data_IF_179654489100
#
_entry.id   IF_179654489100
#
_cell.length_a   1.000
_cell.length_b   1.000
_cell.length_c   1.000
_cell.angle_alpha   90.00
_cell.angle_beta   90.00
_cell.angle_gamma   90.00
#
_symmetry.space_group_name_H-M   'P 1'
#
loop_
_entity.id
_entity.type
_entity.pdbx_description
1 polymer ?
#
# COMPACT_ATOMS: atom_id res chain seq x y z
N UNK A 1 -14.37 -27.14 4.69
CA UNK A 1 -14.15 -25.73 4.25
C UNK A 1 -13.05 -24.69 4.28
N UNK A 2 -12.37 -24.39 3.58
CA UNK A 2 -11.24 -23.85 3.93
C UNK A 2 -11.31 -22.48 3.73
N UNK A 3 -10.55 -21.32 5.06
CA UNK A 3 -10.76 -20.15 4.90
C UNK A 3 -9.62 -19.66 5.51
N UNK A 4 -8.99 -18.32 5.05
CA UNK A 4 -7.87 -17.81 5.15
C UNK A 4 -8.19 -16.21 5.82
N UNK A 5 -7.63 -16.34 7.54
CA UNK A 5 -7.93 -15.31 8.18
C UNK A 5 -6.14 -14.31 8.10
N UNK A 6 -5.95 -12.96 7.65
CA UNK A 6 -5.25 -12.08 8.50
C UNK A 6 -5.12 -12.02 9.33
N UNK A 7 -3.87 -12.25 10.42
CA UNK A 7 -3.66 -12.23 11.94
C UNK A 7 -2.77 -11.71 12.65
N UNK A 8 -2.32 -11.03 13.65
CA UNK A 8 -1.21 -10.45 14.57
C UNK A 8 -0.31 -11.27 14.79
N UNK A 9 -0.84 -13.01 15.03
CA UNK A 9 -0.37 -13.68 16.12
C UNK A 9 -0.69 -15.42 15.11
N UNK A 10 -0.21 -16.18 15.93
CA UNK A 10 -0.21 -17.67 15.01
C UNK A 10 -1.49 -18.36 15.61
N UNK A 11 -2.58 -17.66 16.79
CA UNK A 11 -3.33 -18.34 17.20
C UNK A 11 -4.72 -17.97 16.69
N UNK A 12 -6.09 -18.95 17.22
CA UNK A 12 -7.10 -18.72 16.68
C UNK A 12 -7.59 -17.40 17.98
N UNK A 13 -6.94 -17.39 18.76
CA UNK A 13 -7.22 -16.45 19.94
C UNK A 13 -6.92 -15.01 19.51
N UNK A 14 -5.71 -14.84 18.56
CA UNK A 14 -4.74 -13.68 18.27
C UNK A 14 -6.13 -12.47 17.00
N UNK A 15 -5.95 -11.80 17.38
CA UNK A 15 -6.66 -10.61 17.03
C UNK A 15 -6.37 -10.47 14.98
N UNK A 16 -7.69 -10.63 14.30
CA UNK A 16 -7.12 -10.30 13.20
C UNK A 16 -6.83 -9.00 12.55
N UNK A 17 -5.51 -8.94 11.54
CA UNK A 17 -5.03 -7.92 11.42
C UNK A 17 -5.67 -7.20 10.61
N UNK A 18 -5.52 -5.56 10.58
CA UNK A 18 -6.46 -4.95 9.09
C UNK A 18 -5.61 -4.76 8.45
N UNK A 19 -4.47 -5.12 8.11
CA UNK A 19 -3.26 -5.12 6.98
C UNK A 19 -3.42 -6.42 6.05
N UNK A 20 -4.03 -6.80 5.27
CA UNK A 20 -3.76 -8.16 4.51
C UNK A 20 -2.54 -8.23 3.88
N UNK A 21 -1.90 -7.43 3.55
CA UNK A 21 -0.11 -7.63 2.53
C UNK A 21 0.49 -7.72 3.62
N UNK A 22 0.50 -7.24 4.82
CA UNK A 22 1.67 -6.82 6.02
C UNK A 22 1.01 -7.52 7.16
N UNK A 23 0.32 -8.57 7.42
CA UNK A 23 0.16 -9.28 8.15
C UNK A 23 1.07 -10.23 8.95
N UNK A 24 1.28 -10.51 10.19
CA UNK A 24 2.22 -11.11 10.89
C UNK A 24 1.88 -12.51 9.92
N UNK A 25 0.90 -13.28 10.28
CA UNK A 25 0.17 -14.26 10.19
C UNK A 25 -0.91 -14.20 9.10
N UNK A 26 -0.90 -15.40 8.25
CA UNK A 26 -2.10 -16.04 7.54
C UNK A 26 -2.54 -17.51 8.49
N UNK A 27 -3.80 -16.81 8.33
CA UNK A 27 -4.01 -18.51 9.91
C UNK A 27 -5.32 -19.22 8.79
N UNK A 28 -4.60 -20.23 8.11
CA UNK A 28 -5.80 -21.07 7.55
C UNK A 28 -6.71 -21.90 8.16
N UNK A 29 -8.06 -21.56 8.36
CA UNK A 29 -8.66 -22.73 9.03
C UNK A 29 -9.91 -23.29 8.23
N UNK A 30 -9.84 -24.81 8.94
CA UNK A 30 -10.83 -25.55 7.92
C UNK A 30 -11.89 -25.42 9.44
N UNK A 31 -13.47 -25.07 8.60
CA UNK A 31 -14.83 -24.46 9.00
C UNK A 31 -15.27 -25.69 9.30
N UNK A 32 -14.94 -27.17 8.61
CA UNK A 32 -15.91 -28.02 9.14
C UNK A 32 -15.32 -29.16 10.75
N UNK A 33 -13.95 -28.43 10.89
CA UNK A 33 -13.80 -29.02 12.24
C UNK A 33 -12.65 -27.93 12.98
N UNK A 34 -13.09 -26.91 12.27
CA UNK A 34 -11.80 -25.82 13.22
C UNK A 34 -10.47 -25.86 13.29
N UNK A 35 -9.95 -27.21 12.36
CA UNK A 35 -8.32 -27.37 12.36
C UNK A 35 -7.80 -26.20 11.80
N UNK A 36 -6.50 -25.74 11.91
CA UNK A 36 -5.86 -24.46 11.61
C UNK A 36 -4.81 -24.98 11.56
N UNK A 37 -4.40 -23.84 10.35
CA UNK A 37 -2.82 -24.09 10.16
C UNK A 37 -2.14 -22.63 10.39
N UNK A 38 -1.12 -22.37 11.05
CA UNK A 38 -0.45 -20.62 10.91
C UNK A 38 0.48 -20.40 10.11
N UNK A 39 0.49 -19.87 8.75
CA UNK A 39 1.80 -19.52 7.98
C UNK A 39 1.74 -18.14 8.39
N UNK A 40 3.47 -17.95 8.96
CA UNK A 40 4.32 -16.58 8.73
C UNK A 40 4.30 -15.82 7.68
N UNK A 41 3.65 -14.68 7.24
CA UNK A 41 4.25 -13.91 6.32
C UNK A 41 5.63 -13.39 5.80
N UNK A 42 6.65 -13.87 5.13
CA UNK A 42 7.66 -13.56 5.26
C UNK A 42 7.66 -11.71 4.37
N UNK A 43 6.87 -11.31 3.88
CA UNK A 43 6.70 -10.45 3.09
C UNK A 43 6.67 -9.18 3.75
N UNK A 44 6.86 -8.72 4.61
CA UNK A 44 6.46 -7.69 5.54
C UNK A 44 7.10 -6.44 5.46
N UNK A 45 8.71 -6.83 5.29
CA UNK A 45 9.45 -6.12 5.00
C UNK A 45 9.80 -5.84 3.21
N UNK A 46 9.39 -6.38 3.02
CA UNK A 46 9.88 -5.90 1.24
C UNK A 46 9.05 -4.57 0.52
N UNK A 47 9.74 -3.71 0.48
CA UNK A 47 9.49 -2.47 -0.39
C UNK A 47 8.65 -1.78 -1.33
N UNK A 48 7.65 -2.84 -1.61
CA UNK A 48 6.54 -2.97 -3.10
C UNK A 48 6.31 -4.44 -3.48
N UNK A 49 5.05 -4.43 -3.50
CA UNK A 49 4.44 -5.28 -4.56
C UNK A 49 4.49 -6.93 -2.68
N UNK A 50 3.53 -5.69 -2.14
CA UNK A 50 3.65 -7.56 -0.36
C UNK A 50 2.26 -7.52 -0.59
N UNK A 51 1.31 -6.98 -1.11
CA UNK A 51 -0.27 -7.35 -1.45
C UNK A 51 -0.28 -8.70 -2.18
N UNK A 52 0.51 -8.45 -3.44
CA UNK A 52 0.41 -9.21 -4.39
C UNK A 52 1.20 -10.61 -4.16
N UNK A 53 2.13 -10.36 -3.35
CA UNK A 53 3.09 -11.87 -3.13
C UNK A 53 2.26 -12.98 -2.13
N UNK A 54 1.90 -11.85 -0.83
CA UNK A 54 0.55 -12.19 0.49
C UNK A 54 -0.31 -13.38 -0.62
N UNK A 55 -0.88 -12.47 -1.34
CA UNK A 55 -2.22 -12.78 -2.11
C UNK A 55 -1.84 -14.21 -2.86
N UNK A 56 -0.90 -14.60 -3.44
CA UNK A 56 -0.02 -15.97 -4.13
C UNK A 56 -0.07 -16.69 -3.21
N UNK A 57 0.69 -16.37 -2.09
CA UNK A 57 0.54 -17.22 -0.84
C UNK A 57 -0.19 -17.95 -0.44
N UNK A 58 -1.88 -16.91 -0.04
CA UNK A 58 -2.76 -17.65 0.10
C UNK A 58 -3.75 -18.35 -0.93
N UNK A 59 -3.66 -17.82 -1.77
CA UNK A 59 -4.11 -18.61 -3.55
C UNK A 59 -3.19 -19.90 -3.61
N UNK A 60 -1.96 -20.25 -3.12
CA UNK A 60 -1.57 -21.69 -2.98
C UNK A 60 -2.21 -22.59 -1.98
N UNK A 61 -2.78 -22.07 -0.56
CA UNK A 61 -3.19 -23.18 0.35
C UNK A 61 -4.34 -22.96 0.04
N UNK A 62 -5.40 -22.97 -1.65
CA UNK A 62 -6.33 -23.98 -1.90
C UNK A 62 -8.08 -23.32 -0.88
N UNK A 63 -7.53 -22.07 -0.44
CA UNK A 63 -8.95 -21.68 0.55
C UNK A 63 -10.18 -21.23 -0.42
N UNK A 64 -11.36 -21.14 0.04
CA UNK A 64 -12.05 -20.31 -0.93
C UNK A 64 -12.33 -18.66 -0.51
N UNK A 65 -12.02 -18.72 0.59
CA UNK A 65 -12.12 -16.93 0.89
C UNK A 65 -11.41 -16.66 2.09
N UNK A 66 -11.32 -15.07 1.91
CA UNK A 66 -10.27 -14.58 2.71
C UNK A 66 -11.21 -13.39 3.25
N UNK A 67 -10.64 -13.71 5.26
CA UNK A 67 -10.81 -12.70 5.95
C UNK A 67 -10.15 -11.95 6.78
N UNK A 68 -10.23 -10.50 5.81
CA UNK A 68 -9.25 -9.68 6.65
C UNK A 68 -9.89 -8.08 7.29
N UNK A 69 -9.47 -7.71 7.81
CA UNK A 69 -10.03 -5.71 7.86
C UNK A 69 -9.65 -4.63 6.92
N UNK A 70 -8.48 -5.17 5.87
CA UNK A 70 -8.64 -4.37 4.75
C UNK A 70 -7.65 -5.06 3.90
N UNK A 71 -8.14 -4.39 2.41
CA UNK A 71 -7.68 -5.09 0.86
C UNK A 71 -7.04 -4.39 0.24
N UNK A 72 -5.90 -3.83 -0.29
CA UNK A 72 -6.04 -3.16 -1.63
C UNK A 72 -5.96 -3.55 -2.80
N UNK A 73 -6.28 -2.57 -3.79
CA UNK A 73 -6.50 -3.38 -5.14
C UNK A 73 -6.06 -4.11 -5.65
N UNK A 74 -4.37 -4.01 -5.59
CA UNK A 74 -3.25 -5.05 -6.51
C UNK A 74 -3.78 -6.63 -5.43
N UNK A 75 -4.06 -6.90 -4.55
CA UNK A 75 -4.26 -7.82 -3.49
C UNK A 75 -5.19 -8.39 -3.78
N UNK A 76 -6.26 -7.78 -4.04
CA UNK A 76 -8.01 -7.67 -4.26
C UNK A 76 -7.81 -8.62 -5.79
N UNK A 77 -7.38 -8.01 -6.94
CA UNK A 77 -7.41 -8.49 -8.22
C UNK A 77 -6.68 -9.39 -8.08
N UNK A 78 -5.51 -10.40 -7.35
CA UNK A 78 -4.84 -11.20 -7.20
C UNK A 78 -5.39 -12.37 -6.61
N UNK A 79 -6.10 -12.32 -5.28
CA UNK A 79 -7.37 -12.76 -4.83
C UNK A 79 -8.56 -13.54 -5.38
N UNK A 80 -8.90 -12.29 -5.98
CA UNK A 80 -10.06 -12.50 -6.94
C UNK A 80 -10.21 -13.36 -8.87
N UNK A 81 -8.88 -13.13 -8.95
CA UNK A 81 -8.46 -14.04 -10.40
C UNK A 81 -8.25 -15.51 -9.79
N UNK A 82 -7.37 -15.86 -8.94
CA UNK A 82 -7.81 -17.00 -8.12
C UNK A 82 -8.65 -17.86 -7.25
N UNK A 83 -10.06 -17.24 -7.98
CA UNK A 83 -11.04 -17.60 -7.11
C UNK A 83 -11.88 -17.68 -5.77
N UNK A 84 -10.89 -16.60 -4.87
CA UNK A 84 -11.03 -16.41 -3.89
C UNK A 84 -12.12 -14.99 -3.41
N UNK A 85 -13.20 -15.51 -2.53
CA UNK A 85 -13.98 -14.66 -1.98
C UNK A 85 -13.21 -13.75 -0.94
N UNK A 86 -12.97 -12.36 -1.31
CA UNK A 86 -12.57 -11.59 -0.17
C UNK A 86 -13.66 -10.96 0.58
N UNK A 87 -13.70 -11.14 2.28
CA UNK A 87 -14.43 -10.70 3.09
C UNK A 87 -13.72 -9.43 3.66
N UNK A 88 -14.03 -7.89 3.82
CA UNK A 88 -13.31 -6.86 4.37
C UNK A 88 -14.37 -6.44 5.35
N UNK A 89 -13.57 -5.42 6.58
CA UNK A 89 -13.77 -5.04 7.99
C UNK A 89 -14.33 -5.80 8.55
N UNK A 90 -13.33 -7.45 8.58
CA UNK A 90 -13.59 -8.23 9.19
C UNK A 90 -12.55 -7.51 10.50
N UNK A 91 -13.27 -7.83 12.35
CA UNK A 91 -12.69 -7.32 13.14
C UNK A 91 -12.83 -8.62 14.28
N UNK A 92 -12.00 -8.23 15.60
CA UNK A 92 -12.55 -9.22 16.48
C UNK A 92 -11.22 -10.48 16.55
N UNK A 93 -11.36 -11.77 17.32
CA UNK A 93 -10.49 -13.07 17.28
C UNK A 93 -10.63 -13.23 15.68
N UNK A 94 -9.42 -14.37 15.35
CA UNK A 94 -9.76 -15.57 14.39
C UNK A 94 -10.57 -16.06 14.56
N UNK A 95 -11.03 -16.81 15.64
CA UNK A 95 -11.93 -17.60 15.72
C UNK A 95 -13.44 -17.08 15.96
N UNK A 96 -13.30 -15.57 16.25
CA UNK A 96 -14.78 -15.44 16.23
C UNK A 96 -14.97 -14.61 14.47
N UNK A 97 -13.86 -14.36 13.85
CA UNK A 97 -14.43 -14.25 12.48
C UNK A 97 -14.42 -15.61 11.79
N UNK A 98 -13.69 -16.74 12.18
CA UNK A 98 -14.04 -17.78 11.34
C UNK A 98 -15.42 -18.66 11.50
N UNK A 99 -16.41 -18.17 13.16
CA UNK A 99 -17.16 -18.36 13.34
C UNK A 99 -18.67 -17.28 12.84
N UNK A 100 -18.07 -16.12 12.35
CA UNK A 100 -19.00 -15.42 12.10
C UNK A 100 -19.29 -15.55 10.55
N UNK A 101 -17.98 -16.07 9.91
CA UNK A 101 -18.28 -16.44 8.45
C UNK A 101 -19.09 -17.56 8.05
N UNK A 102 -19.30 -18.80 8.89
CA UNK A 102 -19.79 -19.92 9.35
C UNK A 102 -21.28 -19.78 9.14
N UNK A 103 -21.49 -18.68 10.14
CA UNK A 103 -23.13 -18.30 10.13
C UNK A 103 -23.59 -17.73 9.23
N UNK A 104 -23.61 -16.36 9.03
CA UNK A 104 -23.86 -15.80 8.50
C UNK A 104 -23.20 -15.62 6.51
N UNK A 105 -22.53 -16.17 6.40
CA UNK A 105 -22.18 -16.13 5.11
C UNK A 105 -21.30 -14.53 4.61
N UNK A 106 -20.33 -14.08 5.39
CA UNK A 106 -20.13 -13.00 5.52
C UNK A 106 -20.40 -12.07 3.86
N UNK A 107 -20.37 -10.90 3.52
CA UNK A 107 -20.81 -10.71 2.53
C UNK A 107 -19.53 -10.47 1.80
N UNK A 108 -19.39 -11.33 0.46
CA UNK A 108 -18.21 -11.32 0.20
C UNK A 108 -18.01 -9.58 -0.96
N UNK A 109 -16.74 -8.99 -0.23
CA UNK A 109 -16.53 -7.57 -0.99
C UNK A 109 -16.26 -7.53 -2.26
N UNK A 110 -17.26 -6.57 -3.16
CA UNK A 110 -17.33 -6.90 -4.96
C UNK A 110 -16.12 -5.62 -5.06
N UNK A 111 -14.58 -5.26 -3.93
CA UNK A 111 -14.03 -4.32 -4.73
C UNK A 111 -13.48 -4.11 -3.32
N UNK A 112 -11.71 -3.43 -3.42
CA UNK A 112 -11.10 -3.31 -2.85
C UNK A 112 -11.56 -2.16 -1.34
N UNK A 113 -11.38 -2.27 0.15
CA UNK A 113 -11.79 -1.47 0.52
C UNK A 113 -11.08 0.10 1.11
N UNK A 114 -9.51 -0.18 0.95
CA UNK A 114 -8.87 0.65 0.86
C UNK A 114 -7.76 1.29 0.07
N UNK A 115 -6.93 2.41 0.01
CA UNK A 115 -6.46 3.02 -1.36
C UNK A 115 -4.91 1.80 -1.44
N UNK A 116 -4.27 2.58 -2.24
CA UNK A 116 -3.18 2.28 -2.68
C UNK A 116 -1.79 2.31 -1.26
N UNK A 117 -0.79 1.47 -0.82
CA UNK A 117 -0.20 1.92 0.35
C UNK A 117 -0.82 1.89 1.55
N UNK A 118 -1.81 1.14 1.66
CA UNK A 118 -2.61 1.24 3.14
C UNK A 118 -1.23 0.30 4.09
N UNK A 119 -1.36 1.35 5.42
CA UNK A 119 -0.33 0.01 6.66
C UNK A 119 1.00 0.50 6.37
N UNK A 120 1.57 1.53 5.30
CA UNK A 120 2.90 2.21 5.52
C UNK A 120 2.65 3.71 6.41
N UNK A 121 2.91 2.85 7.29
CA UNK A 121 3.37 3.87 8.41
C UNK A 121 5.48 4.73 8.27
N UNK A 122 5.11 5.00 7.18
CA UNK A 122 6.48 6.29 8.21
C UNK A 122 5.90 6.73 8.93
N UNK A 123 6.86 6.48 10.18
CA UNK A 123 6.60 7.11 11.09
C UNK A 123 7.54 8.25 11.29
N UNK A 124 6.67 9.48 11.10
CA UNK A 124 7.60 10.77 10.90
C UNK A 124 8.01 10.53 12.42
N UNK A 125 9.61 10.97 12.58
CA UNK A 125 10.65 11.30 13.94
C UNK A 125 9.95 12.58 13.75
N UNK A 126 9.24 12.97 14.93
CA UNK A 126 8.96 14.39 16.04
C UNK A 126 10.10 14.60 16.19
N UNK A 127 10.95 14.86 15.18
CA UNK A 127 12.53 15.89 15.41
C UNK A 127 11.64 17.39 15.56
N UNK A 128 11.30 17.35 16.83
CA UNK A 128 11.92 18.75 18.00
C UNK A 128 11.79 20.42 17.20
N UNK A 129 11.27 20.96 17.45
CA UNK A 129 11.30 22.30 18.12
C UNK A 129 12.65 23.01 17.80
N UNK A 130 11.98 24.16 16.68
CA UNK A 130 12.64 25.81 15.83
C UNK A 130 11.77 26.45 16.73
N UNK A 131 11.94 26.86 17.80
CA UNK A 131 11.96 27.89 18.66
C UNK A 131 12.29 29.67 17.35
N UNK A 132 11.34 30.17 17.52
CA UNK A 132 11.30 31.45 16.40
C UNK A 132 12.21 32.41 17.41
N UNK A 133 13.36 33.18 16.73
CA UNK A 133 13.84 33.75 17.50
C UNK A 133 13.70 35.30 16.19
N UNK A 134 12.99 36.04 16.91
CA UNK A 134 12.66 37.64 16.27
C UNK A 134 13.69 38.74 16.22
N UNK A 135 13.94 38.86 15.11
CA UNK A 135 14.76 40.84 14.97
C UNK A 135 14.32 41.42 15.71
N UNK A 136 15.60 41.85 16.75
CA UNK A 136 16.05 43.38 17.15
C UNK A 136 17.03 43.22 17.11
N UNK A 137 18.08 44.26 16.95
CA UNK A 137 18.91 45.00 16.88
C UNK A 137 20.60 44.91 16.35
N UNK A 138 20.89 45.86 15.42
CA UNK A 138 21.82 47.02 15.49
C UNK A 138 23.60 46.39 15.77
N UNK A 139 23.79 46.97 14.63
CA UNK A 139 25.47 47.45 14.99
C UNK A 139 26.58 47.28 15.21
N UNK A 140 27.75 46.61 14.86
CA UNK A 140 28.88 47.20 14.96
C UNK A 140 29.46 46.28 16.64
N UNK A 141 30.69 45.69 15.90
CA UNK A 141 31.47 44.96 16.81
C UNK A 141 33.08 44.43 16.61
N UNK A 142 34.35 44.93 15.88
CA UNK A 142 35.42 44.75 15.90
C UNK A 142 35.87 44.25 16.64
N UNK A 143 36.44 42.64 16.96
CA UNK A 143 36.84 41.83 17.89
C UNK A 143 37.89 41.05 17.70
N UNK A 144 39.35 41.34 17.60
CA UNK A 144 40.77 40.54 17.75
C UNK A 144 40.31 39.28 18.46
N UNK A 145 40.66 38.39 18.08
CA UNK A 145 40.78 36.64 18.72
C UNK A 145 41.75 36.21 17.98
N UNK A 146 42.79 35.86 18.73
CA UNK A 146 44.06 35.23 17.53
C UNK A 146 44.06 34.10 19.11
N UNK A 147 44.48 32.63 17.94
CA UNK A 147 44.46 31.81 18.51
C UNK A 147 44.39 30.36 17.63
N UNK A 148 45.28 29.49 17.05
CA UNK A 148 46.25 28.89 17.23
C UNK A 148 46.59 27.36 17.27
N UNK A 149 47.10 26.63 16.48
CA UNK A 149 47.50 25.45 16.54
C UNK A 149 46.96 24.74 15.11
N UNK A 150 48.04 24.31 14.50
CA UNK A 150 48.20 22.68 13.84
C UNK A 150 46.78 22.14 13.34
N UNK A 151 47.08 21.19 12.44
CA UNK A 151 48.69 21.25 11.31
C UNK A 151 48.63 20.69 10.01
N UNK A 152 49.62 21.37 9.32
CA UNK A 152 49.74 21.26 7.74
C UNK A 152 50.06 19.73 7.22
N UNK A 153 49.10 18.98 6.70
CA UNK A 153 50.14 17.37 6.59
C UNK A 153 49.92 17.61 5.21
N UNK A 154 50.44 17.63 4.35
CA UNK A 154 51.12 17.92 2.86
C UNK A 154 51.09 16.00 2.29
N UNK A 155 50.05 15.88 1.42
CA UNK A 155 49.95 14.35 0.80
C UNK A 155 49.67 14.24 -0.51
N UNK A 156 51.18 14.89 -1.27
CA UNK A 156 51.39 14.50 -2.75
C UNK A 156 50.47 13.22 -3.19
N UNK A 157 49.33 13.09 -4.32
CA UNK A 157 49.40 11.78 -5.01
C UNK A 157 49.03 12.05 -6.28
N UNK A 158 50.08 12.27 -6.82
CA UNK A 158 50.49 11.72 -8.03
C UNK A 158 49.40 10.33 -8.78
N UNK A 159 48.58 10.06 -9.23
CA UNK A 159 47.94 9.10 -9.75
C UNK A 159 47.67 9.63 -11.20
N UNK A 160 48.81 9.37 -12.21
CA UNK A 160 48.46 9.45 -13.71
C UNK A 160 48.14 8.39 -14.13
N UNK A 161 46.87 8.13 -14.19
CA UNK A 161 45.71 6.97 -15.10
C UNK A 161 45.47 7.52 -16.49
N UNK A 162 46.20 7.33 -17.02
CA UNK A 162 46.35 7.79 -18.65
C UNK A 162 45.15 6.57 -19.69
N UNK A 163 43.96 6.59 -19.58
CA UNK A 163 43.49 5.73 -19.96
C UNK A 163 42.05 6.06 -20.71
N UNK A 164 42.11 5.91 -22.50
CA UNK A 164 41.42 5.37 -23.00
C UNK A 164 41.14 6.54 -23.89
N UNK A 165 41.04 6.53 -25.10
CA UNK A 165 40.99 7.34 -26.47
C UNK A 165 39.53 7.71 -26.56
N UNK A 166 40.07 9.05 -26.70
CA UNK A 166 38.63 10.22 -27.57
C UNK A 166 38.66 9.99 -28.73
N UNK A 167 38.45 8.73 -29.44
CA UNK A 167 37.96 8.64 -30.98
C UNK A 167 36.80 10.19 -31.12
N UNK A 168 37.12 11.21 -32.46
CA UNK A 168 35.87 11.96 -33.10
C UNK A 168 34.70 11.68 -32.62
N UNK A 169 34.06 12.41 -33.31
CA UNK A 169 33.83 13.45 -33.75
C UNK A 169 32.63 13.98 -34.54
N UNK A 170 32.00 14.58 -34.68
CA UNK A 170 30.22 15.25 -35.10
C UNK A 170 29.52 14.51 -35.67
N UNK A 171 28.24 14.74 -35.21
CA UNK A 171 26.76 14.79 -36.02
C UNK A 171 25.82 14.41 -35.60
N UNK A 172 24.86 15.83 -35.61
CA UNK A 172 23.14 15.66 -35.87
C UNK A 172 22.61 14.32 -34.90
N UNK A 173 21.38 15.04 -34.08
CA UNK A 173 20.28 14.04 -33.93
C UNK A 173 19.76 13.46 -34.29
N UNK A 174 18.84 12.49 -33.63
CA UNK A 174 17.62 12.95 -33.30
C UNK A 174 17.36 12.34 -31.62
N UNK A 175 16.57 13.28 -30.82
CA UNK A 175 15.70 12.97 -29.81
C UNK A 175 14.45 12.28 -29.52
N UNK A 176 14.28 11.31 -28.77
CA UNK A 176 13.25 10.56 -28.78
C UNK A 176 12.76 9.81 -27.73
N UNK A 177 12.58 9.43 -26.15
CA UNK A 177 11.45 10.41 -25.79
C UNK A 177 11.04 9.73 -24.95
N UNK A 178 11.14 11.10 -23.88
CA UNK A 178 10.13 10.27 -22.48
C UNK A 178 9.08 10.64 -22.35
N UNK A 179 8.03 10.18 -21.99
CA UNK A 179 6.58 9.99 -22.32
C UNK A 179 6.28 11.87 -21.34
N UNK A 180 5.40 12.89 -22.27
CA UNK A 180 5.18 13.58 -21.45
C UNK A 180 4.50 13.67 -20.47
N UNK A 181 4.19 14.73 -19.18
CA UNK A 181 3.36 15.23 -18.32
C UNK A 181 2.24 15.67 -18.56
N UNK A 182 0.87 14.59 -18.59
CA UNK A 182 0.11 15.11 -18.96
C UNK A 182 -0.73 15.94 -18.06
N UNK A 183 -1.70 17.01 -18.95
CA UNK A 183 -1.63 18.29 -18.02
C UNK A 183 -3.26 18.04 -17.40
N UNK A 184 -3.39 18.45 -16.24
CA UNK A 184 -4.61 18.38 -15.80
C UNK A 184 -6.19 19.21 -16.06
N UNK A 185 -6.05 19.39 -17.19
CA UNK A 185 -7.04 19.78 -18.01
C UNK A 185 -7.94 18.63 -18.50
N UNK A 186 -7.45 17.62 -18.80
CA UNK A 186 -8.06 16.46 -19.55
C UNK A 186 -8.43 15.57 -18.95
N UNK A 187 -7.83 15.54 -17.16
CA UNK A 187 -8.82 15.10 -16.04
C UNK A 187 -10.07 15.76 -15.52
N UNK A 188 -10.43 16.54 -16.11
CA UNK A 188 -11.69 17.11 -15.40
C UNK A 188 -12.64 16.57 -16.85
N UNK A 189 -12.19 16.75 -18.03
CA UNK A 189 -13.03 15.76 -19.20
C UNK A 189 -13.88 14.59 -18.94
N UNK A 190 -12.91 13.78 -18.58
CA UNK A 190 -13.05 12.37 -17.95
C UNK A 190 -13.47 12.09 -16.86
N UNK A 191 -13.01 12.92 -15.72
CA UNK A 191 -14.35 12.80 -14.50
C UNK A 191 -15.45 13.22 -14.92
N UNK A 192 -15.66 14.30 -15.94
CA UNK A 192 -17.46 14.79 -15.76
C UNK A 192 -18.19 13.77 -16.87
N UNK A 193 -17.17 12.91 -17.30
CA UNK A 193 -17.64 11.64 -18.26
C UNK A 193 -18.17 10.63 -17.43
N UNK A 194 -17.14 10.15 -16.90
CA UNK A 194 -17.40 9.36 -15.51
C UNK A 194 -18.76 9.84 -14.74
N UNK A 195 -18.63 10.85 -14.27
CA UNK A 195 -19.69 11.62 -13.47
C UNK A 195 -21.52 11.24 -13.88
N UNK A 196 -21.52 11.43 -15.43
CA UNK A 196 -22.25 11.10 -16.32
C UNK A 196 -23.07 9.69 -16.21
N UNK A 197 -22.09 8.99 -16.39
CA UNK A 197 -22.32 7.48 -16.10
C UNK A 197 -22.46 6.74 -15.46
N UNK A 198 -21.81 7.00 -14.15
CA UNK A 198 -22.59 7.09 -12.74
C UNK A 198 -24.38 7.46 -12.48
N UNK A 199 -24.18 8.49 -13.05
CA UNK A 199 -25.67 8.95 -12.81
C UNK A 199 -26.55 8.34 -13.52
N UNK A 200 -26.33 7.75 -14.40
CA UNK A 200 -27.50 6.88 -15.21
C UNK A 200 -27.56 5.78 -14.82
N UNK A 201 -26.63 5.35 -14.02
CA UNK A 201 -26.64 3.70 -13.61
C UNK A 201 -27.48 3.62 -12.05
N UNK A 202 -27.39 5.34 -11.77
CA UNK A 202 -27.76 5.76 -10.35
C UNK A 202 -29.66 5.68 -10.92
N UNK A 203 -29.63 6.47 -12.13
CA UNK A 203 -31.22 6.46 -12.06
C UNK A 203 -31.60 5.25 -12.73
N UNK A 204 -31.14 4.32 -13.60
CA UNK A 204 -31.58 2.79 -13.51
C UNK A 204 -32.02 2.44 -12.48
N UNK A 205 -31.00 2.00 -11.48
CA UNK A 205 -30.96 1.03 -9.90
C UNK A 205 -32.04 1.93 -9.30
N UNK A 206 -32.22 3.40 -9.49
CA UNK A 206 -33.61 3.96 -8.94
C UNK A 206 -35.15 3.40 -9.22
N UNK A 207 -34.77 3.27 -10.75
CA UNK A 207 -35.94 2.80 -11.44
C UNK A 207 -36.61 0.95 -11.27
N UNK A 208 -35.61 0.78 -11.19
CA UNK A 208 -35.48 -0.88 -10.72
C UNK A 208 -36.04 -1.32 -9.08
N UNK A 209 -35.72 -0.05 -8.52
CA UNK A 209 -36.19 -0.42 -6.69
C UNK A 209 -37.78 0.16 -6.75
N UNK A 210 -38.02 0.83 -7.84
CA UNK A 210 -39.22 1.53 -7.44
C UNK A 210 -40.20 0.21 -8.07
N UNK A 211 -39.90 -0.23 -9.67
CA UNK A 211 -40.96 -1.47 -9.92
C UNK A 211 -40.97 -2.43 -9.26
N UNK A 212 -39.69 -2.96 -8.10
CA UNK A 212 -39.85 -3.92 -7.24
C UNK A 212 -40.58 -3.33 -5.85
N UNK A 213 -40.59 -2.07 -5.49
CA UNK A 213 -41.62 -1.78 -4.59
C UNK A 213 -42.89 -1.80 -5.24
N UNK A 214 -43.22 -1.69 -6.17
CA UNK A 214 -44.51 -1.25 -6.76
C UNK A 214 -44.54 -3.06 -7.23
N UNK A 215 -44.27 -3.99 -7.40
CA UNK A 215 -44.63 -5.41 -7.45
C UNK A 215 -44.81 -6.14 -6.21
N UNK A 216 -44.17 -5.54 -5.09
CA UNK A 216 -44.79 -6.19 -3.66
C UNK A 216 -46.03 -6.08 -3.46
N UNK A 217 -46.95 -7.13 -3.57
CA UNK A 217 -48.75 -7.32 -2.72
C UNK A 217 -48.38 -6.34 -1.55
#
# INVERSE_FOLDING_TARGET
MKVVISSTGPDLESEVDPRFGRCQYFIVVDLDDMSFEAVPNTNLTQGGGVGIQSAKVVAEKGAKAVLTGNVGPNAYRVLSEAGLDVTTGVSGTVRQAAEKYRQNGLKAALKANVGDHFGNQTAQPASQFTAPSQDTGASFGMGRGMGGGRGMGGGRGMGGGCGKGMGRGMGNAPTMSSPAQVTGKEDILSLKEHARILSGQMEEIQRRIKELEDERP
#
